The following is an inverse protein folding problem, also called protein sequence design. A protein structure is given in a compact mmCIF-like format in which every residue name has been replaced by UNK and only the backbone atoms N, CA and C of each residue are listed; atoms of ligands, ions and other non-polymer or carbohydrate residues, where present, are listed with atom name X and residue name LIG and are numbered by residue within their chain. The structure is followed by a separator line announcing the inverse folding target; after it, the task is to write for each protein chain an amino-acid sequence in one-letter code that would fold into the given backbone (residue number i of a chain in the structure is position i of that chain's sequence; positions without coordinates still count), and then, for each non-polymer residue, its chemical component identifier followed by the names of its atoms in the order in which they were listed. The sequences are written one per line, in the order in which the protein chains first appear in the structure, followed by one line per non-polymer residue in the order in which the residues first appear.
data_IF_830553516067
#
_entry.id   IF_830553516067
#
_cell.length_a   1.000
_cell.length_b   1.000
_cell.length_c   1.000
_cell.angle_alpha   90.00
_cell.angle_beta   90.00
_cell.angle_gamma   90.00
#
_symmetry.space_group_name_H-M   'P 1'
#
loop_
_entity.id
_entity.type
_entity.pdbx_description
1 polymer ?
#
# COMPACT_ATOMS: atom_id res chain seq x y z
N UNK A 1 2.49 -45.35 -23.57
CA UNK A 1 1.90 -43.69 -23.55
C UNK A 1 2.86 -43.11 -24.58
N UNK A 2 2.84 -42.42 -25.85
CA UNK A 2 3.72 -41.84 -26.84
C UNK A 2 4.62 -40.66 -25.93
N UNK A 3 5.66 -40.28 -26.54
CA UNK A 3 6.47 -39.51 -25.82
C UNK A 3 5.48 -37.75 -26.43
N UNK A 4 5.22 -37.63 -26.98
CA UNK A 4 4.14 -36.68 -27.94
C UNK A 4 3.14 -36.64 -26.29
N UNK A 5 2.43 -37.22 -26.30
CA UNK A 5 1.71 -37.30 -25.35
C UNK A 5 1.68 -37.34 -23.94
N UNK A 6 2.90 -37.24 -23.60
CA UNK A 6 4.24 -36.83 -22.25
C UNK A 6 4.05 -35.29 -22.47
N UNK A 7 4.84 -34.62 -23.14
CA UNK A 7 4.73 -33.22 -23.61
C UNK A 7 3.56 -32.48 -23.72
N UNK A 8 2.60 -32.63 -23.99
CA UNK A 8 1.09 -32.17 -24.04
C UNK A 8 0.98 -32.22 -22.28
N UNK A 9 1.49 -33.69 -22.18
CA UNK A 9 0.61 -33.27 -20.26
C UNK A 9 1.27 -32.03 -19.79
N UNK A 10 2.68 -32.35 -20.17
CA UNK A 10 3.72 -31.40 -19.55
C UNK A 10 2.59 -29.67 -19.81
N UNK A 11 2.47 -29.40 -21.26
CA UNK A 11 2.17 -28.12 -21.56
C UNK A 11 0.98 -27.82 -20.68
N UNK A 12 -0.08 -28.67 -20.72
CA UNK A 12 -1.45 -28.49 -20.27
C UNK A 12 -1.01 -27.94 -18.72
N UNK A 13 0.03 -28.71 -18.02
CA UNK A 13 0.24 -28.49 -16.24
C UNK A 13 1.11 -27.06 -16.41
N UNK A 14 1.21 -26.77 -16.91
CA UNK A 14 2.19 -24.99 -16.94
C UNK A 14 1.58 -24.12 -17.44
N UNK A 15 0.65 -24.71 -18.32
CA UNK A 15 -1.07 -23.59 -18.80
C UNK A 15 -1.77 -23.44 -17.67
N UNK A 16 -2.09 -24.19 -16.67
CA UNK A 16 -2.41 -24.06 -15.59
C UNK A 16 -1.97 -23.18 -14.40
N UNK A 17 -0.43 -23.28 -14.37
CA UNK A 17 0.53 -22.83 -13.76
C UNK A 17 0.23 -21.07 -13.89
N UNK A 18 0.52 -21.24 -14.85
CA UNK A 18 0.66 -19.93 -15.74
C UNK A 18 -0.64 -18.84 -15.50
N UNK A 19 -1.87 -19.91 -15.92
CA UNK A 19 -3.39 -19.00 -15.45
C UNK A 19 -3.01 -18.72 -13.55
N UNK A 20 -3.21 -19.87 -12.93
CA UNK A 20 -3.22 -19.40 -11.69
C UNK A 20 -2.09 -17.92 -11.46
N UNK A 21 -0.70 -18.15 -11.85
CA UNK A 21 0.29 -16.83 -11.24
C UNK A 21 -0.45 -15.55 -11.84
N UNK A 22 -1.28 -15.90 -13.52
CA UNK A 22 -1.88 -14.43 -13.86
C UNK A 22 -2.90 -14.03 -13.01
N UNK A 23 -3.76 -15.44 -12.35
CA UNK A 23 -5.05 -14.73 -11.55
C UNK A 23 -4.43 -13.82 -9.90
N UNK A 24 -3.19 -14.56 -9.67
CA UNK A 24 -2.69 -13.80 -8.52
C UNK A 24 -2.16 -12.51 -8.67
N UNK A 25 -1.26 -12.34 -10.17
CA UNK A 25 -0.96 -10.86 -10.06
C UNK A 25 -2.18 -10.11 -10.36
N UNK A 26 -3.57 -10.26 -11.03
CA UNK A 26 -4.42 -9.62 -11.15
C UNK A 26 -4.97 -9.26 -9.40
N UNK A 27 -5.10 -10.31 -8.72
CA UNK A 27 -5.61 -10.01 -7.49
C UNK A 27 -4.76 -9.23 -6.21
N UNK A 28 -3.20 -9.34 -6.38
CA UNK A 28 -2.60 -8.47 -6.07
C UNK A 28 -2.34 -7.24 -6.61
N UNK A 29 -2.63 -6.48 -7.65
CA UNK A 29 -2.44 -5.22 -8.22
C UNK A 29 -4.31 -5.12 -7.49
N UNK A 30 -5.34 -5.79 -7.19
CA UNK A 30 -6.28 -4.97 -7.07
C UNK A 30 -6.42 -4.82 -5.12
N UNK A 31 -5.19 -5.52 -4.10
CA UNK A 31 -4.92 -5.16 -3.27
C UNK A 31 -4.10 -3.78 -3.49
N UNK A 32 -3.43 -3.90 -3.80
CA UNK A 32 -2.03 -2.48 -3.93
C UNK A 32 -2.68 -1.22 -4.25
N UNK A 33 -3.66 -1.22 -5.31
CA UNK A 33 -4.66 0.28 -5.70
C UNK A 33 -5.66 0.79 -4.07
N UNK A 34 -6.14 -0.78 -3.45
CA UNK A 34 -6.55 -0.42 -2.29
C UNK A 34 -6.07 0.13 -1.50
N UNK A 35 -4.81 -0.01 -1.14
CA UNK A 35 -4.18 0.03 -0.09
C UNK A 35 -3.09 1.95 -0.32
N UNK A 36 -3.21 2.00 -1.96
CA UNK A 36 -2.72 3.29 -1.95
C UNK A 36 -3.88 4.18 -2.07
N UNK A 37 -5.39 4.09 -1.93
CA UNK A 37 -6.45 4.63 -1.59
C UNK A 37 -6.03 5.19 -0.28
N UNK A 38 -6.27 3.97 0.80
CA UNK A 38 -6.19 4.36 1.99
C UNK A 38 -4.67 5.11 2.66
N UNK A 39 -3.55 4.84 1.71
CA UNK A 39 -2.64 5.47 1.86
C UNK A 39 -2.66 7.30 1.51
N UNK A 40 -3.88 7.38 0.47
CA UNK A 40 -4.22 9.18 0.70
C UNK A 40 -5.14 9.66 1.18
N UNK A 41 -6.23 8.53 1.63
CA UNK A 41 -7.07 9.26 3.00
C UNK A 41 -6.28 9.23 4.38
N UNK A 42 -5.16 8.82 4.63
CA UNK A 42 -4.41 8.87 5.70
C UNK A 42 -3.36 10.14 5.40
N UNK A 43 -2.80 10.68 5.01
CA UNK A 43 -2.14 11.53 4.06
C UNK A 43 -3.28 12.86 3.93
N UNK A 44 -4.33 13.08 3.51
CA UNK A 44 -5.32 13.71 3.52
C UNK A 44 -5.73 14.13 5.23
N UNK A 45 -5.80 13.18 5.86
CA UNK A 45 -5.99 13.44 7.49
C UNK A 45 -5.44 13.99 8.30
N UNK A 46 -4.09 13.35 7.87
CA UNK A 46 -2.67 13.61 8.74
C UNK A 46 -2.93 15.48 8.07
N UNK A 47 -3.05 15.85 6.93
CA UNK A 47 -2.89 17.16 6.69
C UNK A 47 -4.05 18.25 7.39
N UNK A 48 -5.10 17.43 7.56
CA UNK A 48 -6.51 18.23 8.17
C UNK A 48 -5.96 18.25 9.72
N UNK A 49 -5.27 17.41 10.54
CA UNK A 49 -5.07 17.37 11.83
C UNK A 49 -3.66 18.53 11.97
N UNK A 50 -2.97 18.60 11.00
CA UNK A 50 -2.24 19.70 11.21
C UNK A 50 -2.46 21.02 10.75
N UNK A 51 -3.18 21.41 10.48
CA UNK A 51 -3.99 22.56 9.64
C UNK A 51 -4.51 22.76 11.15
N UNK A 52 -5.43 21.83 12.01
CA UNK A 52 -6.22 21.97 13.07
C UNK A 52 -4.79 22.13 14.08
N UNK A 53 -3.71 21.86 14.50
CA UNK A 53 -2.95 21.82 15.35
C UNK A 53 -2.43 23.48 14.71
N UNK A 54 -1.89 23.91 13.96
CA UNK A 54 -1.67 25.43 13.26
C UNK A 54 -2.55 26.36 13.79
N UNK A 55 -3.78 25.78 13.59
CA UNK A 55 -4.91 26.81 13.88
C UNK A 55 -5.19 27.12 15.54
N UNK A 56 -4.93 26.01 15.87
CA UNK A 56 -5.01 25.80 17.80
C UNK A 56 -3.47 26.79 18.49
N UNK A 57 -2.30 27.00 17.30
CA UNK A 57 -0.84 27.57 17.58
C UNK A 57 -1.38 29.01 17.67
N UNK A 58 -2.42 29.15 16.20
CA UNK A 58 -2.65 30.87 16.47
C UNK A 58 -3.50 31.21 16.97
N UNK A 59 -4.28 30.69 17.41
CA UNK A 59 -5.39 31.13 18.47
C UNK A 59 -4.92 30.94 20.06
N UNK A 60 -3.89 30.13 20.62
CA UNK A 60 -3.18 30.24 21.50
C UNK A 60 -2.07 31.38 21.36
N UNK A 61 -1.78 31.57 20.27
CA UNK A 61 -0.47 32.99 20.35
C UNK A 61 -0.92 34.39 20.26
N UNK A 62 -2.29 34.40 19.89
CA UNK A 62 -3.07 35.78 19.61
C UNK A 62 -3.35 36.55 21.26
N UNK A 63 -3.17 37.69 21.25
CA UNK A 63 -3.54 39.02 22.22
C UNK A 63 -4.62 39.34 21.79
N UNK A 64 -5.58 39.90 22.84
CA UNK A 64 -6.97 40.22 23.24
C UNK A 64 -7.04 40.98 23.64
N UNK A 65 -6.65 42.41 23.34
CA UNK A 65 -6.73 43.64 24.18
C UNK A 65 -7.86 44.21 25.08
N UNK A 66 -8.99 43.93 24.00
CA UNK A 66 -10.39 44.04 24.52
C UNK A 66 -11.02 42.91 25.99
N UNK A 67 -10.01 41.17 26.42
CA UNK A 67 -10.07 40.89 27.19
C UNK A 67 -9.72 40.94 28.59
N UNK A 68 -10.89 40.71 29.41
CA UNK A 68 -9.89 41.57 30.70
C UNK A 68 -10.25 40.31 32.04
N UNK A 69 -9.47 39.84 32.25
CA UNK A 69 -9.36 38.93 33.11
C UNK A 69 -8.23 37.68 32.98
N UNK A 70 -8.31 36.77 34.07
CA UNK A 70 -7.23 35.59 33.41
C UNK A 70 -7.83 34.43 32.92
N UNK A 71 -9.28 34.16 32.86
CA UNK A 71 -9.78 33.03 32.16
C UNK A 71 -9.30 32.79 30.91
N UNK A 72 -9.02 33.19 30.09
CA UNK A 72 -8.33 32.59 28.58
C UNK A 72 -7.11 32.31 28.76
N UNK A 73 -6.25 33.33 29.22
CA UNK A 73 -4.48 32.80 29.89
C UNK A 73 -4.26 31.68 30.70
N UNK A 74 -5.60 31.01 31.50
CA UNK A 74 -5.28 29.96 31.90
C UNK A 74 -5.94 28.83 30.98
N UNK A 75 -6.70 28.53 29.94
CA UNK A 75 -6.96 28.08 29.01
C UNK A 75 -6.17 28.25 28.26
N UNK A 76 -5.84 29.01 27.43
CA UNK A 76 -4.35 28.96 26.42
C UNK A 76 -3.01 27.87 26.87
N UNK A 77 -2.50 27.57 27.83
CA UNK A 77 -1.95 27.31 28.49
C UNK A 77 -2.94 25.37 28.25
N UNK A 78 -3.63 25.15 28.97
CA UNK A 78 -4.62 23.98 28.64
C UNK A 78 -4.90 23.80 26.89
N UNK A 79 -5.05 24.75 25.87
CA UNK A 79 -4.76 24.51 24.95
C UNK A 79 -3.22 24.30 24.21
N UNK A 80 -2.60 24.96 24.84
CA UNK A 80 -0.68 23.88 24.15
C UNK A 80 -0.65 23.09 24.55
N UNK A 81 -0.97 22.81 26.02
CA UNK A 81 -0.55 21.45 26.45
C UNK A 81 -0.95 20.19 26.39
N UNK A 82 -2.52 20.08 26.27
CA UNK A 82 -3.21 18.52 26.14
C UNK A 82 -3.34 18.84 24.72
N UNK A 83 -3.97 19.81 24.08
CA UNK A 83 -4.64 19.65 22.86
C UNK A 83 -3.58 19.62 21.89
N UNK A 84 -3.11 20.78 21.42
CA UNK A 84 -1.81 20.97 20.52
C UNK A 84 -0.74 20.13 20.51
N UNK A 85 0.20 20.07 21.61
CA UNK A 85 1.20 19.38 21.97
C UNK A 85 0.86 17.93 22.83
N UNK A 86 0.09 17.75 23.32
CA UNK A 86 -0.61 16.24 23.61
C UNK A 86 -1.42 15.52 22.28
N UNK A 87 -2.76 15.92 22.50
CA UNK A 87 -3.56 15.44 21.57
C UNK A 87 -3.25 15.15 20.28
N UNK A 88 -3.30 16.45 19.64
CA UNK A 88 -2.62 16.43 17.82
C UNK A 88 -1.55 16.08 17.45
N UNK A 89 -0.20 16.49 18.40
CA UNK A 89 0.71 15.63 18.20
C UNK A 89 0.55 13.76 18.28
N UNK A 90 -0.12 13.30 19.30
CA UNK A 90 -0.12 12.25 19.12
C UNK A 90 -0.63 11.57 18.15
N UNK A 91 -1.59 12.15 17.88
CA UNK A 91 -2.56 11.45 16.61
C UNK A 91 -1.88 11.64 14.99
N UNK A 92 -0.92 12.88 14.84
CA UNK A 92 -0.10 12.95 13.85
C UNK A 92 0.88 11.54 14.36
N UNK A 93 1.43 11.41 15.50
CA UNK A 93 2.75 9.93 15.38
C UNK A 93 2.20 9.03 15.25
N UNK A 94 0.63 8.83 15.28
CA UNK A 94 0.28 7.38 15.46
C UNK A 94 -0.44 7.48 13.67
N UNK A 95 -0.75 8.39 13.45
CA UNK A 95 -1.19 8.31 11.84
C UNK A 95 0.62 8.10 10.80
N UNK A 96 1.43 8.58 11.28
CA UNK A 96 2.84 8.54 10.71
C UNK A 96 3.01 7.08 10.80
N UNK A 97 2.95 6.83 11.91
CA UNK A 97 3.41 4.88 11.97
C UNK A 97 2.41 3.93 11.31
N UNK A 98 0.93 4.32 10.97
CA UNK A 98 0.07 3.40 10.41
C UNK A 98 0.59 3.88 8.62
N UNK A 99 1.00 4.97 8.61
CA UNK A 99 1.41 5.24 7.15
C UNK A 99 2.91 4.32 6.57
N UNK A 100 3.75 4.40 7.55
CA UNK A 100 4.77 3.63 7.23
C UNK A 100 4.35 2.00 7.32
N UNK A 101 3.60 2.19 7.98
CA UNK A 101 3.26 0.52 8.01
C UNK A 101 2.51 -0.24 6.91
N UNK A 102 1.75 0.88 6.52
CA UNK A 102 1.03 0.78 4.54
C UNK A 102 1.90 0.71 3.37
N UNK A 103 2.97 2.04 3.66
CA UNK A 103 3.98 1.60 2.93
C UNK A 103 4.71 0.29 3.04
N UNK A 104 5.15 -0.07 3.74
CA UNK A 104 5.85 -1.52 3.84
C UNK A 104 4.89 -2.55 3.35
N UNK A 105 3.93 -2.62 3.67
CA UNK A 105 2.80 -3.75 2.78
C UNK A 105 3.05 -3.34 1.26
N UNK A 106 2.37 -2.21 1.18
CA UNK A 106 2.65 -1.81 -0.64
C UNK A 106 3.76 -2.22 -1.30
N UNK A 107 5.36 -1.74 -0.25
CA UNK A 107 6.28 -2.84 -0.98
C UNK A 107 6.28 -4.21 -1.20
N UNK A 108 5.88 -4.54 0.03
CA UNK A 108 6.06 -6.38 0.31
C UNK A 108 4.76 -6.59 -1.12
N UNK A 109 3.83 -5.94 -1.41
CA UNK A 109 2.85 -6.48 -2.37
C UNK A 109 3.59 -6.34 -3.95
N UNK A 110 3.94 -5.24 -4.60
CA UNK A 110 4.55 -4.94 -5.39
C UNK A 110 5.80 -6.03 -5.89
N UNK A 111 6.53 -6.08 -4.66
CA UNK A 111 7.77 -7.10 -5.15
C UNK A 111 7.10 -8.76 -5.11
N UNK A 112 5.78 -8.72 -4.89
CA UNK A 112 5.37 -9.87 -4.74
C UNK A 112 4.85 -10.24 -6.13
N UNK A 113 4.25 -8.97 -6.70
CA UNK A 113 4.04 -9.11 -8.04
C UNK A 113 4.98 -8.79 -9.00
N UNK A 114 6.49 -8.65 -8.50
CA UNK A 114 7.36 -8.86 -9.66
C UNK A 114 7.97 -10.08 -9.53
N UNK A 115 7.75 -10.44 -8.16
CA UNK A 115 8.34 -12.41 -8.57
C UNK A 115 7.56 -12.85 -9.16
N UNK A 116 6.02 -12.84 -9.16
CA UNK A 116 5.12 -13.51 -9.63
C UNK A 116 5.01 -13.14 -11.72
N UNK A 117 5.68 -12.12 -12.03
CA UNK A 117 5.91 -11.85 -13.56
C UNK A 117 7.09 -12.63 -13.61
N UNK A 118 8.03 -12.42 -12.89
CA UNK A 118 8.89 -13.05 -13.60
C UNK A 118 8.94 -14.71 -13.54
N UNK A 119 8.11 -15.52 -12.65
CA UNK A 119 7.58 -17.05 -12.76
C UNK A 119 6.39 -17.26 -13.85
N UNK A 120 5.71 -15.98 -14.19
CA UNK A 120 5.10 -16.29 -15.34
C UNK A 120 6.19 -16.35 -16.95
N UNK A 121 6.78 -15.52 -16.56
CA UNK A 121 7.68 -15.48 -18.14
C UNK A 121 8.63 -16.54 -18.10
N UNK A 122 9.03 -17.45 -17.00
CA UNK A 122 9.85 -18.93 -17.41
C UNK A 122 8.67 -19.42 -17.38
N UNK A 123 7.81 -19.82 -16.88
CA UNK A 123 6.60 -20.84 -17.57
C UNK A 123 5.88 -20.74 -19.06
N UNK A 124 6.13 -19.03 -19.82
CA UNK A 124 5.97 -18.81 -20.88
C UNK A 124 6.73 -19.77 -21.86
N UNK A 125 7.88 -19.30 -21.35
CA UNK A 125 9.36 -19.70 -21.76
C UNK A 125 9.62 -21.05 -22.05
N UNK A 126 9.21 -22.05 -20.74
CA UNK A 126 8.83 -23.81 -21.02
C UNK A 126 8.02 -24.54 -22.19
N UNK A 127 6.87 -23.66 -22.20
CA UNK A 127 5.54 -24.22 -22.76
C UNK A 127 6.36 -24.06 -24.58
N UNK A 128 6.64 -22.99 -24.56
CA UNK A 128 7.59 -22.45 -26.29
C UNK A 128 8.47 -23.51 -26.31
N UNK A 129 9.76 -23.81 -25.31
CA UNK A 129 10.55 -25.02 -25.70
C UNK A 129 9.83 -26.42 -25.58
N UNK A 130 8.58 -26.82 -25.00
CA UNK A 130 7.68 -28.15 -25.05
C UNK A 130 7.36 -28.25 -26.61
N UNK A 131 6.55 -27.13 -27.11
CA UNK A 131 6.11 -26.91 -28.69
C UNK A 131 6.65 -27.33 -29.36
N UNK A 132 7.77 -26.30 -29.43
CA UNK A 132 8.98 -26.69 -30.42
C UNK A 132 9.64 -27.99 -30.40
N UNK A 133 9.92 -28.65 -29.38
CA UNK A 133 10.13 -30.06 -28.76
C UNK A 133 8.82 -31.22 -29.51
N UNK A 134 7.78 -30.61 -29.29
CA UNK A 134 7.04 -31.50 -30.33
C UNK A 134 6.66 -31.38 -31.61
N UNK A 135 6.82 -30.37 -32.37
CA UNK A 135 6.70 -29.82 -33.55
C UNK A 135 8.09 -30.98 -34.34
N UNK A 136 9.25 -30.75 -33.21
CA UNK A 136 10.39 -31.57 -34.12
C UNK A 136 10.38 -33.11 -34.03
N UNK A 137 9.51 -33.48 -33.21
CA UNK A 137 8.84 -35.02 -33.02
C UNK A 137 7.79 -35.45 -34.25
N UNK A 138 7.31 -34.58 -34.73
CA UNK A 138 6.29 -34.88 -35.80
C UNK A 138 6.71 -34.59 -37.25
N UNK A 139 7.63 -34.06 -37.31
CA UNK A 139 8.11 -33.13 -38.48
C UNK A 139 9.33 -34.77 -38.70
#
# INVERSE_FOLDING_TARGET
MSEKSQLQNKISKKQTELQNSCSRVSSLNGRIERIKAIIQEFTDFKSDIKDLKSNGKSIAGKEYDYWNGDRFDKYKDKLSDNLINGSLSDYISKIDRNLDDLNDELMRLQNEVYSSEGFIGMLKSDINWLKTKIENLVN
#
